data_IF_678260942889
#
_entry.id   IF_678260942889
#
_cell.length_a   1.000
_cell.length_b   1.000
_cell.length_c   1.000
_cell.angle_alpha   90.00
_cell.angle_beta   90.00
_cell.angle_gamma   90.00
#
_symmetry.space_group_name_H-M   'P 1'
#
loop_
_entity.id
_entity.type
_entity.pdbx_description
1 polymer ?
#
# COMPACT_ATOMS: atom_id res chain seq x y z
N UNK A 1 -23.27 -16.61 5.88
CA UNK A 1 -22.21 -15.82 4.68
C UNK A 1 -21.60 -14.41 5.38
N UNK A 2 -20.05 -14.76 4.98
CA UNK A 2 -18.99 -13.63 5.39
C UNK A 2 -19.24 -12.01 4.98
N UNK A 3 -20.21 -11.77 4.06
CA UNK A 3 -20.37 -10.87 3.07
C UNK A 3 -21.86 -10.26 3.43
N UNK A 4 -21.91 -9.02 2.95
CA UNK A 4 -23.21 -8.65 3.19
C UNK A 4 -23.69 -8.32 2.28
N UNK A 5 -25.38 -8.56 2.00
CA UNK A 5 -25.79 -8.73 0.26
C UNK A 5 -25.49 -7.27 -0.05
N UNK A 6 -25.89 -7.35 -2.14
CA UNK A 6 -25.30 -6.49 -2.76
C UNK A 6 -25.89 -5.06 -2.55
N UNK A 7 -25.30 -3.88 -2.35
CA UNK A 7 -25.92 -2.63 -2.33
C UNK A 7 -24.70 -1.81 -3.01
N UNK A 8 -24.87 -1.65 -4.52
CA UNK A 8 -24.44 -0.97 -5.03
C UNK A 8 -24.92 0.53 -5.49
N UNK A 9 -25.07 1.38 -4.09
CA UNK A 9 -25.80 2.65 -4.01
C UNK A 9 -24.75 4.13 -4.42
N UNK A 10 -23.76 3.88 -4.32
CA UNK A 10 -22.67 4.49 -4.71
C UNK A 10 -23.09 5.87 -5.48
N UNK A 11 -23.29 6.67 -4.85
CA UNK A 11 -23.74 8.13 -5.13
C UNK A 11 -23.19 8.97 -5.31
N UNK A 12 -21.40 9.36 -4.88
CA UNK A 12 -20.53 10.08 -4.69
C UNK A 12 -19.98 10.12 -5.88
N UNK A 13 -18.85 10.85 -6.02
CA UNK A 13 -18.67 11.60 -7.19
C UNK A 13 -17.46 10.32 -8.09
N UNK A 14 -17.41 10.61 -9.29
CA UNK A 14 -16.74 9.23 -9.93
C UNK A 14 -15.19 9.87 -9.95
N UNK A 15 -14.82 10.99 -9.67
CA UNK A 15 -13.37 11.24 -9.35
C UNK A 15 -12.80 10.58 -7.98
N UNK A 16 -13.45 10.10 -7.18
CA UNK A 16 -13.31 9.04 -6.13
C UNK A 16 -13.13 7.16 -6.55
N UNK A 17 -13.78 7.18 -7.76
CA UNK A 17 -13.51 5.88 -8.16
C UNK A 17 -11.98 5.51 -8.91
N UNK A 18 -11.76 6.63 -9.69
CA UNK A 18 -10.90 6.74 -10.41
C UNK A 18 -9.64 6.90 -9.59
N UNK A 19 -9.40 7.90 -8.63
CA UNK A 19 -8.47 8.03 -7.26
C UNK A 19 -8.16 6.48 -7.05
N UNK A 20 -9.20 5.84 -6.60
CA UNK A 20 -8.98 4.70 -6.02
C UNK A 20 -8.36 3.37 -7.09
N UNK A 21 -8.59 3.53 -7.56
CA UNK A 21 -8.48 2.62 -9.09
C UNK A 21 -6.59 2.92 -9.37
N UNK A 22 -6.25 3.94 -9.50
CA UNK A 22 -5.07 4.69 -9.65
C UNK A 22 -4.15 4.25 -8.84
N UNK A 23 -4.96 4.62 -7.36
CA UNK A 23 -3.82 4.39 -5.93
C UNK A 23 -3.25 2.89 -6.23
N UNK A 24 -4.67 2.55 -5.98
CA UNK A 24 -4.60 0.52 -6.14
C UNK A 24 -3.78 0.14 -6.84
N UNK A 25 -3.56 0.40 -8.07
CA UNK A 25 -2.59 -0.08 -8.88
C UNK A 25 -1.49 0.35 -8.30
N UNK A 26 -0.99 0.85 -8.41
CA UNK A 26 0.40 1.56 -7.68
C UNK A 26 0.83 0.56 -6.35
N UNK A 27 -0.45 0.80 -5.01
CA UNK A 27 -0.28 0.11 -4.54
C UNK A 27 -0.19 -1.59 -4.24
N UNK A 28 -0.68 -2.11 -5.22
CA UNK A 28 -0.63 -3.54 -5.42
C UNK A 28 0.61 -4.00 -6.04
N UNK A 29 1.11 -3.15 -7.39
CA UNK A 29 2.63 -3.58 -7.84
C UNK A 29 3.49 -3.21 -7.09
N UNK A 30 3.54 -1.95 -5.91
CA UNK A 30 3.95 -2.09 -4.49
C UNK A 30 4.24 -3.15 -3.72
N UNK A 31 3.10 -3.69 -3.53
CA UNK A 31 2.87 -4.59 -2.49
C UNK A 31 3.89 -5.96 -3.02
N UNK A 32 3.48 -6.11 -3.95
CA UNK A 32 3.96 -6.94 -4.80
C UNK A 32 5.69 -7.37 -5.01
N UNK A 33 6.26 -6.20 -5.10
CA UNK A 33 7.11 -5.58 -5.25
C UNK A 33 8.58 -5.92 -3.81
N UNK A 34 7.51 -5.60 -2.78
CA UNK A 34 7.53 -5.67 -1.25
C UNK A 34 8.03 -7.26 -0.93
N UNK A 35 6.76 -8.03 -1.54
CA UNK A 35 6.94 -9.32 -0.99
C UNK A 35 7.76 -10.28 -1.94
N UNK A 36 8.04 -10.19 -3.01
CA UNK A 36 8.56 -10.78 -4.15
C UNK A 36 10.03 -10.36 -4.82
N UNK A 37 10.49 -9.48 -4.40
CA UNK A 37 11.33 -8.91 -4.84
C UNK A 37 12.80 -9.69 -3.65
N UNK A 38 13.97 -9.78 -4.24
CA UNK A 38 14.87 -10.80 -3.63
C UNK A 38 15.30 -9.42 -2.13
N UNK A 39 15.23 -8.28 -2.54
CA UNK A 39 15.60 -7.05 -1.52
C UNK A 39 14.34 -6.59 -0.93
N UNK A 40 13.61 -7.22 -1.05
CA UNK A 40 11.41 -6.43 -0.99
C UNK A 40 12.31 -5.02 -1.40
N UNK A 41 12.15 -4.60 -2.51
CA UNK A 41 13.01 -3.51 -2.94
C UNK A 41 13.45 -2.25 -2.35
N UNK A 42 14.19 -2.90 -0.96
CA UNK A 42 14.92 -1.97 -0.28
C UNK A 42 15.72 -0.97 -0.74
N UNK A 43 17.04 -2.50 -1.52
CA UNK A 43 18.13 -1.30 -2.19
C UNK A 43 17.84 -0.85 -3.64
N UNK A 44 16.73 -1.97 -4.20
CA UNK A 44 16.36 -1.92 -5.72
C UNK A 44 15.95 -0.31 -6.35
N UNK A 45 14.77 0.03 -5.27
CA UNK A 45 14.32 1.27 -4.98
C UNK A 45 14.75 1.81 -4.06
N UNK A 46 14.44 1.77 -2.74
CA UNK A 46 14.49 3.16 -1.65
C UNK A 46 15.66 3.13 -1.39
N UNK A 47 16.73 2.67 -2.25
CA UNK A 47 18.48 2.71 -2.24
C UNK A 47 18.63 2.61 -0.59
N UNK A 48 18.21 1.66 0.12
CA UNK A 48 18.87 1.21 1.61
C UNK A 48 20.14 0.32 1.30
N UNK A 49 20.98 0.67 2.09
CA UNK A 49 22.02 -0.03 2.33
C UNK A 49 21.34 -1.61 2.88
N UNK A 50 21.39 -2.77 2.55
CA UNK A 50 21.29 -4.20 3.08
C UNK A 50 22.38 -4.87 2.96
N UNK A 51 23.36 -4.47 3.04
CA UNK A 51 24.92 -5.17 3.16
C UNK A 51 25.82 -4.68 4.17
N UNK A 52 24.48 -4.40 5.45
CA UNK A 52 25.10 -4.18 6.75
C UNK A 52 24.43 -5.04 7.80
N UNK A 53 25.15 -5.32 8.72
CA UNK A 53 24.45 -6.08 9.88
C UNK A 53 23.03 -5.91 10.32
N UNK A 54 22.31 -6.76 10.43
CA UNK A 54 20.57 -6.67 10.61
C UNK A 54 19.70 -6.49 9.07
N UNK A 55 20.77 -6.39 7.90
CA UNK A 55 20.30 -6.08 6.66
C UNK A 55 19.21 -6.70 5.87
N UNK A 56 19.33 -8.11 6.49
CA UNK A 56 18.07 -9.76 6.08
C UNK A 56 16.87 -9.12 7.15
N UNK A 57 16.40 -8.13 8.17
CA UNK A 57 15.81 -7.97 9.26
C UNK A 57 14.70 -6.67 8.05
N UNK A 58 15.65 -5.53 7.62
CA UNK A 58 15.09 -4.86 6.86
C UNK A 58 14.17 -5.31 5.55
N UNK A 59 14.51 -6.44 4.79
CA UNK A 59 14.61 -7.10 3.71
C UNK A 59 12.96 -8.16 4.50
N UNK A 60 12.99 -8.47 5.28
CA UNK A 60 11.79 -9.42 6.10
C UNK A 60 10.77 -8.13 6.36
N UNK A 61 11.11 -7.31 6.93
CA UNK A 61 10.12 -6.35 7.53
C UNK A 61 9.27 -5.67 6.34
N UNK A 62 10.22 -5.70 5.21
CA UNK A 62 9.12 -4.68 4.14
C UNK A 62 8.54 -5.63 3.06
N UNK A 63 9.20 -7.31 3.21
CA UNK A 63 8.30 -8.37 2.65
C UNK A 63 6.94 -8.18 3.69
N UNK A 64 7.02 -8.08 4.58
CA UNK A 64 5.50 -8.46 5.31
C UNK A 64 4.79 -6.96 5.57
N UNK A 65 5.44 -5.79 5.05
CA UNK A 65 5.04 -4.64 4.60
C UNK A 65 4.43 -4.87 3.61
N UNK A 66 4.62 -5.35 2.39
CA UNK A 66 4.37 -6.09 0.93
C UNK A 66 3.18 -6.38 1.53
N UNK A 67 3.18 -7.50 1.87
CA UNK A 67 1.98 -8.97 2.60
C UNK A 67 0.62 -7.55 2.74
N UNK A 68 0.97 -6.90 3.79
CA UNK A 68 0.16 -6.10 4.32
C UNK A 68 -0.90 -5.36 3.22
N UNK A 69 -0.16 -4.60 2.28
CA UNK A 69 -0.52 -4.10 1.25
C UNK A 69 -0.87 -4.79 0.13
N UNK A 70 -0.41 -6.02 -0.01
CA UNK A 70 -1.50 -6.48 -0.54
C UNK A 70 -3.18 -6.97 0.13
N UNK A 71 -2.86 -7.39 0.72
CA UNK A 71 -4.28 -7.70 1.52
C UNK A 71 -5.11 -6.46 1.52
N UNK A 72 -4.79 -4.91 1.69
CA UNK A 72 -5.33 -3.50 1.53
C UNK A 72 -6.30 -3.59 0.36
N UNK A 73 -4.76 -3.47 -1.00
CA UNK A 73 -5.25 -3.90 -1.98
C UNK A 73 -6.31 -4.75 -2.62
N UNK A 74 -6.75 -6.15 -1.47
CA UNK A 74 -7.84 -6.99 -2.37
C UNK A 74 -8.95 -5.92 -1.71
N UNK A 75 -9.42 -5.52 -0.53
CA UNK A 75 -10.02 -5.20 -0.13
C UNK A 75 -10.40 -4.09 -1.27
N UNK A 76 -9.65 -3.20 -1.15
CA UNK A 76 -10.18 -2.12 -2.27
C UNK A 76 -10.25 -2.48 -3.79
N UNK A 77 -9.86 -3.52 -4.15
CA UNK A 77 -10.49 -4.25 -5.57
C UNK A 77 -11.70 -5.01 -5.34
N UNK A 78 -11.92 -5.14 -4.09
CA UNK A 78 -13.06 -6.02 -3.68
C UNK A 78 -14.22 -4.77 -4.06
N UNK A 79 -13.90 -3.64 -2.97
CA UNK A 79 -14.71 -2.49 -2.91
C UNK A 79 -15.36 -2.20 -4.44
N UNK A 80 -14.09 -1.59 -5.10
CA UNK A 80 -14.44 -1.18 -6.25
C UNK A 80 -15.26 -1.80 -6.99
N UNK A 81 -15.14 -3.87 -6.99
CA UNK A 81 -15.61 -4.25 -8.07
C UNK A 81 -17.19 -4.52 -7.45
N UNK A 82 -17.59 -4.96 -6.44
CA UNK A 82 -18.79 -5.11 -5.64
C UNK A 82 -19.41 -5.00 -4.55
N UNK A 83 -18.41 -3.71 -3.93
CA UNK A 83 -19.23 -3.26 -2.55
C UNK A 83 -19.31 -1.66 -2.51
N UNK A 84 -19.43 -0.87 -3.42
CA UNK A 84 -18.97 0.28 -4.01
C UNK A 84 -19.43 1.29 -3.14
N UNK A 85 -20.67 1.49 -2.07
CA UNK A 85 -21.15 1.55 -1.32
C UNK A 85 -20.19 2.12 0.45
N UNK A 86 -18.98 1.17 0.51
CA UNK A 86 -17.90 1.33 1.30
C UNK A 86 -16.65 2.31 0.17
N UNK A 87 -16.83 2.86 -0.80
CA UNK A 87 -16.22 3.57 -1.16
C UNK A 87 -15.44 5.15 -0.35
N UNK A 88 -16.21 5.59 0.04
CA UNK A 88 -15.43 6.50 1.22
C UNK A 88 -14.98 5.65 2.57
N UNK A 89 -14.86 4.39 2.74
CA UNK A 89 -14.37 4.25 3.68
C UNK A 89 -12.71 3.81 3.36
N UNK A 90 -12.80 3.37 1.86
CA UNK A 90 -11.40 3.20 1.45
C UNK A 90 -10.87 4.28 0.95
N UNK A 91 -11.48 5.49 1.02
CA UNK A 91 -10.87 6.71 0.45
C UNK A 91 -10.13 7.30 2.07
N UNK A 92 -11.32 6.88 2.86
CA UNK A 92 -10.16 7.54 4.69
C UNK A 92 -9.61 6.09 4.89
N UNK A 93 -9.42 4.88 4.65
CA UNK A 93 -8.27 4.59 4.45
C UNK A 93 -6.46 4.82 4.17
N UNK A 94 -7.36 5.07 2.96
CA UNK A 94 -5.59 5.63 2.18
C UNK A 94 -4.96 7.33 2.70
N UNK A 95 -6.29 7.69 2.99
CA UNK A 95 -6.15 9.11 3.39
C UNK A 95 -5.07 9.09 4.61
N UNK A 96 -5.66 8.06 5.66
CA UNK A 96 -5.58 7.84 7.13
C UNK A 96 -3.79 7.16 7.23
N UNK A 97 -3.91 6.31 6.35
CA UNK A 97 -2.34 5.60 6.27
C UNK A 97 -1.60 6.36 5.55
N UNK A 98 -1.79 7.04 4.55
CA UNK A 98 -0.91 8.78 4.06
C UNK A 98 -0.42 9.39 5.28
N UNK A 99 -1.22 9.75 5.80
CA UNK A 99 -0.85 10.63 7.12
C UNK A 99 0.28 9.92 7.41
N UNK A 100 0.29 8.77 8.24
CA UNK A 100 0.93 8.08 8.62
C UNK A 100 2.03 7.99 8.59
N UNK A 101 2.22 7.32 7.28
CA UNK A 101 3.33 7.78 6.70
C UNK A 101 3.88 8.53 6.85
N UNK A 102 3.43 9.92 6.63
CA UNK A 102 4.43 11.38 6.69
C UNK A 102 4.61 11.59 7.90
N UNK A 103 4.11 11.20 8.49
CA UNK A 103 4.57 11.44 9.79
C UNK A 103 5.46 10.30 11.00
N UNK A 104 5.63 9.27 10.19
CA UNK A 104 6.66 8.10 10.50
C UNK A 104 7.86 8.50 10.09
N UNK A 105 7.66 9.66 8.38
CA UNK A 105 9.01 9.41 7.76
C UNK A 105 9.65 10.52 8.66
N UNK A 106 9.18 11.11 9.41
CA UNK A 106 9.49 12.53 9.99
C UNK A 106 9.97 12.26 11.26
N UNK A 107 9.79 10.60 11.48
CA UNK A 107 9.97 10.58 13.39
C UNK A 107 11.05 9.76 12.86
N UNK A 108 11.18 9.02 11.98
CA UNK A 108 12.33 7.65 11.80
C UNK A 108 12.17 7.59 9.97
N UNK A 109 13.52 9.07 9.84
CA UNK A 109 13.78 9.47 8.91
C UNK A 109 14.51 8.24 8.28
N UNK A 110 14.16 7.56 6.96
CA UNK A 110 15.11 6.62 6.24
C UNK A 110 16.56 6.73 5.21
N UNK A 111 17.75 6.14 5.89
CA UNK A 111 19.32 6.77 5.49
C UNK A 111 18.92 6.02 4.12
N UNK A 112 19.64 6.39 3.26
CA UNK A 112 19.27 6.08 1.55
C UNK A 112 21.14 6.13 1.29
N UNK A 113 21.64 5.17 0.39
CA UNK A 113 22.36 5.26 0.36
C UNK A 113 22.98 6.70 -0.89
N UNK A 114 22.04 6.67 -1.59
CA UNK A 114 21.58 7.36 -2.91
C UNK A 114 20.21 8.33 -3.06
N UNK A 115 20.32 9.27 -3.98
CA UNK A 115 18.86 9.49 -4.04
C UNK A 115 18.19 8.16 -5.01
N UNK A 116 17.17 7.70 -3.97
CA UNK A 116 16.18 6.83 -4.94
C UNK A 116 15.48 7.55 -6.31
N UNK A 117 15.68 6.45 -7.11
CA UNK A 117 15.09 6.71 -8.98
C UNK A 117 13.10 7.27 -8.93
#
# INVERSE_FOLDING_TARGET
MLFPPERNDYAGPTIAVWFLILFNIVGTLRGVIHMFYRDSGAQSFATMNVNVDGGKNIVAMLGHWGGLQLIMSVFIWMVLWRYREFIPLMIAEVAIEQLIRIVVHRMKPVTTARTPP
#
